data_IF_242315298992
#
_entry.id   IF_242315298992
#
_cell.length_a   1.000
_cell.length_b   1.000
_cell.length_c   1.000
_cell.angle_alpha   90.00
_cell.angle_beta   90.00
_cell.angle_gamma   90.00
#
_symmetry.space_group_name_H-M   'P 1'
#
loop_
_entity.id
_entity.type
_entity.pdbx_description
1 polymer ?
#
# COMPACT_ATOMS: atom_id res chain seq x y z
N UNK A 1 6.70 -5.19 -3.84
CA UNK A 1 5.44 -4.39 -2.56
C UNK A 1 4.00 -5.18 -3.19
N UNK A 2 3.61 -5.04 -4.41
CA UNK A 2 1.94 -5.82 -5.38
C UNK A 2 2.35 -7.48 -4.47
N UNK A 3 3.21 -7.82 -5.14
CA UNK A 3 3.23 -9.21 -5.49
C UNK A 3 3.65 -10.06 -4.23
N UNK A 4 4.02 -9.28 -2.94
CA UNK A 4 3.93 -9.68 -1.48
C UNK A 4 3.30 -9.19 -0.58
N UNK A 5 2.04 -8.16 -1.16
CA UNK A 5 1.42 -7.75 -0.28
C UNK A 5 0.05 -8.89 -1.06
N UNK A 6 -0.35 -8.76 -2.10
CA UNK A 6 -1.32 -9.39 -2.46
C UNK A 6 -1.46 -11.06 -2.71
N UNK A 7 -0.32 -11.54 -1.84
CA UNK A 7 0.23 -12.88 -1.77
C UNK A 7 -0.47 -13.30 -0.44
N UNK A 8 0.44 -11.75 0.19
CA UNK A 8 -0.21 -11.91 1.84
C UNK A 8 -1.83 -12.60 2.57
N UNK A 9 -2.94 -11.93 1.19
CA UNK A 9 -3.81 -12.03 1.81
C UNK A 9 -4.82 -14.09 1.56
N UNK A 10 -3.71 -14.63 0.75
CA UNK A 10 -4.22 -15.97 0.51
C UNK A 10 -3.93 -16.58 1.99
N UNK A 11 -2.91 -16.20 2.77
CA UNK A 11 -2.29 -16.46 3.99
C UNK A 11 -3.33 -16.21 5.59
N UNK A 12 -3.37 -15.04 5.44
CA UNK A 12 -3.66 -13.64 6.63
C UNK A 12 -5.05 -13.09 5.92
N UNK A 13 -5.48 -12.39 7.08
CA UNK A 13 -7.08 -12.00 6.27
C UNK A 13 -6.76 -10.64 6.13
N UNK A 14 -7.92 -9.73 5.29
CA UNK A 14 -7.57 -8.46 4.47
C UNK A 14 -6.77 -7.43 5.41
N UNK A 15 -7.82 -7.67 6.51
CA UNK A 15 -7.41 -6.50 7.85
C UNK A 15 -6.13 -6.77 8.25
N UNK A 16 -5.71 -7.83 8.75
CA UNK A 16 -4.34 -8.01 9.10
C UNK A 16 -3.47 -7.32 7.77
N UNK A 17 -3.30 -7.50 6.67
CA UNK A 17 -2.76 -7.88 5.80
C UNK A 17 -2.64 -6.06 5.32
N UNK A 18 -3.54 -5.38 5.54
CA UNK A 18 -3.56 -3.94 5.29
C UNK A 18 -3.15 -3.44 6.20
N UNK A 19 -3.51 -3.37 7.80
CA UNK A 19 -2.93 -3.09 8.90
C UNK A 19 -1.52 -3.08 8.73
N UNK A 20 -0.72 -3.95 8.16
CA UNK A 20 0.70 -4.14 8.10
C UNK A 20 1.15 -3.68 7.22
N UNK A 21 0.31 -3.54 6.29
CA UNK A 21 0.96 -2.93 4.77
C UNK A 21 1.43 -1.48 5.23
N UNK A 22 0.26 -0.88 5.92
CA UNK A 22 0.05 0.25 5.99
C UNK A 22 1.13 0.81 6.91
N UNK A 23 2.06 0.06 7.40
CA UNK A 23 2.64 0.67 8.65
C UNK A 23 3.44 1.44 7.57
N UNK A 24 4.14 1.08 6.67
CA UNK A 24 5.12 2.19 5.90
C UNK A 24 5.20 3.66 5.90
N UNK A 25 4.66 4.10 6.72
CA UNK A 25 5.03 5.68 7.40
C UNK A 25 6.21 5.42 8.33
N UNK A 26 5.99 4.50 9.24
CA UNK A 26 6.84 4.21 10.42
C UNK A 26 8.19 3.92 9.88
N UNK A 27 8.51 2.92 8.96
CA UNK A 27 9.47 2.70 7.64
C UNK A 27 10.08 3.98 6.95
N UNK A 28 9.31 4.63 6.76
CA UNK A 28 9.36 5.63 6.27
C UNK A 28 10.49 7.18 6.99
N UNK A 29 9.73 6.95 7.81
CA UNK A 29 10.67 8.28 8.79
C UNK A 29 11.62 7.83 9.45
N UNK A 30 11.46 6.64 9.99
CA UNK A 30 12.97 5.93 10.57
C UNK A 30 14.10 5.76 9.49
N UNK A 31 13.69 5.61 8.05
CA UNK A 31 14.72 5.14 7.15
C UNK A 31 15.16 6.78 7.01
N UNK A 32 14.24 7.54 6.55
CA UNK A 32 14.36 9.34 6.19
C UNK A 32 15.38 9.80 7.46
N UNK A 33 15.20 9.47 8.58
CA UNK A 33 16.04 9.97 9.82
C UNK A 33 17.22 9.12 9.30
N UNK A 34 17.78 7.85 9.17
CA UNK A 34 18.78 7.07 9.26
C UNK A 34 19.72 7.75 8.05
N UNK A 35 19.07 7.95 7.07
CA UNK A 35 19.93 7.97 5.81
C UNK A 35 20.20 9.23 5.33
N UNK A 36 18.91 10.09 5.82
CA UNK A 36 19.40 11.55 5.50
C UNK A 36 19.24 12.54 6.14
N UNK A 37 18.90 12.19 8.20
CA UNK A 37 19.32 12.98 9.01
C UNK A 37 17.51 13.95 8.55
N UNK A 38 16.49 13.73 8.28
CA UNK A 38 15.62 14.08 8.28
C UNK A 38 14.78 13.71 9.57
N UNK A 39 14.19 14.64 10.55
CA UNK A 39 13.60 14.56 11.87
C UNK A 39 11.89 14.80 11.82
N UNK A 40 11.30 13.64 11.56
CA UNK A 40 9.67 13.97 11.24
C UNK A 40 9.59 15.19 12.79
N UNK A 41 8.82 16.05 12.57
CA UNK A 41 8.30 17.26 13.33
C UNK A 41 7.60 16.29 14.49
N UNK A 42 7.36 16.79 15.55
CA UNK A 42 6.20 16.33 16.47
C UNK A 42 5.02 16.01 16.33
N UNK A 43 4.35 17.34 15.58
CA UNK A 43 3.40 17.14 14.36
C UNK A 43 2.92 15.63 13.50
N UNK A 44 4.35 15.85 12.96
CA UNK A 44 3.93 14.32 11.75
C UNK A 44 4.25 13.09 12.72
N UNK A 45 5.10 13.22 14.30
CA UNK A 45 4.79 12.46 15.04
C UNK A 45 3.64 11.58 15.10
N UNK A 46 3.13 12.79 15.94
CA UNK A 46 1.43 12.41 16.71
C UNK A 46 0.37 12.08 15.28
N UNK A 47 0.43 12.68 14.33
CA UNK A 47 -0.36 12.42 13.11
C UNK A 47 0.09 10.91 12.68
N UNK A 48 1.05 10.40 12.31
CA UNK A 48 1.25 9.27 12.22
C UNK A 48 0.91 8.15 13.37
N UNK A 49 1.04 8.51 14.68
CA UNK A 49 0.44 7.48 15.79
C UNK A 49 -1.23 7.61 15.82
N UNK A 50 -1.75 8.32 15.57
CA UNK A 50 -3.05 8.55 15.54
C UNK A 50 -3.52 7.81 14.50
N UNK A 51 -2.90 7.99 13.49
CA UNK A 51 -3.29 6.93 11.68
C UNK A 51 -3.05 5.78 12.19
N UNK A 52 -2.17 5.66 12.80
CA UNK A 52 -1.99 3.91 13.10
C UNK A 52 -2.81 3.40 14.13
N UNK A 53 -3.30 4.03 15.09
CA UNK A 53 -4.40 3.37 16.19
C UNK A 53 -5.80 3.18 15.14
N UNK A 54 -6.30 4.74 14.19
CA UNK A 54 -7.18 4.47 13.27
C UNK A 54 -6.84 3.03 12.58
N UNK A 55 -5.79 2.71 11.91
CA UNK A 55 -5.33 1.60 11.20
C UNK A 55 -5.72 0.13 12.10
N UNK A 56 -5.12 0.31 13.42
CA UNK A 56 -5.42 -0.79 14.71
C UNK A 56 -6.64 -1.22 15.23
N UNK A 57 -7.55 -0.29 15.00
CA UNK A 57 -9.09 -0.43 15.09
C UNK A 57 -9.96 -0.83 13.98
N UNK A 58 -9.64 -0.88 13.17
CA UNK A 58 -10.11 -0.65 11.61
C UNK A 58 -9.75 -2.60 11.53
N UNK A 59 -8.28 -2.96 12.07
CA UNK A 59 -7.91 -4.45 11.97
C UNK A 59 -8.83 -5.41 12.93
N UNK A 60 -8.62 -4.15 14.39
CA UNK A 60 -9.65 -5.28 15.69
C UNK A 60 -11.14 -5.62 15.04
N UNK A 61 -11.61 -4.59 14.44
CA UNK A 61 -13.25 -4.71 13.93
C UNK A 61 -12.92 -5.79 13.30
N UNK A 62 -12.74 -5.59 11.81
CA UNK A 62 -12.58 -6.68 10.65
C UNK A 62 -12.34 -8.47 11.12
N UNK A 63 -11.07 -8.29 12.22
CA UNK A 63 -10.58 -9.53 13.03
C UNK A 63 -11.55 -9.94 13.64
N UNK A 64 -12.50 -9.49 14.17
CA UNK A 64 -13.92 -10.42 14.84
C UNK A 64 -14.57 -10.72 13.78
N UNK A 65 -14.74 -10.66 12.46
CA UNK A 65 -15.65 -11.29 11.52
C UNK A 65 -15.15 -12.35 10.80
N UNK A 66 -13.56 -12.06 11.14
CA UNK A 66 -12.81 -13.21 9.82
C UNK A 66 -12.35 -14.57 10.52
N UNK A 67 -12.25 -15.78 10.08
CA UNK A 67 -11.89 -17.04 10.34
C UNK A 67 -10.31 -16.41 9.64
N UNK A 68 -9.15 -16.42 10.84
CA UNK A 68 -7.76 -16.14 10.17
C UNK A 68 -7.24 -17.34 9.34
N UNK A 69 -6.49 -16.59 8.02
CA UNK A 69 -6.06 -17.93 7.33
C UNK A 69 -5.44 -18.55 7.78
N UNK A 70 -4.64 -19.63 6.80
CA UNK A 70 -4.33 -21.20 6.81
C UNK A 70 -2.81 -21.02 7.36
N UNK A 71 -2.38 -19.59 7.18
CA UNK A 71 -0.98 -18.98 7.70
C UNK A 71 -0.60 -18.14 8.42
N UNK A 72 -1.45 -17.35 9.47
CA UNK A 72 -1.08 -15.84 9.82
C UNK A 72 0.16 -15.17 9.73
N UNK A 73 1.03 -16.66 10.03
CA UNK A 73 2.56 -15.62 10.31
C UNK A 73 3.08 -15.59 9.28
N UNK A 74 3.15 -16.77 8.10
CA UNK A 74 3.67 -16.60 6.57
C UNK A 74 2.95 -14.71 5.98
N UNK A 75 1.41 -14.64 5.82
CA UNK A 75 0.61 -13.97 5.55
C UNK A 75 1.21 -12.39 6.16
N UNK A 76 1.39 -12.20 7.17
CA UNK A 76 1.65 -11.18 7.82
C UNK A 76 3.23 -10.59 7.51
N UNK A 77 4.17 -11.72 7.54
CA UNK A 77 5.21 -11.52 7.09
C UNK A 77 5.85 -11.07 5.37
N UNK A 78 4.10 -11.28 4.65
CA UNK A 78 4.21 -11.20 3.47
C UNK A 78 3.82 -9.58 3.48
N UNK A 79 2.95 -9.08 4.18
CA UNK A 79 2.32 -7.77 4.14
C UNK A 79 3.15 -6.71 4.63
N UNK A 80 3.71 -7.32 5.67
CA UNK A 80 5.18 -6.35 6.48
C UNK A 80 6.62 -5.80 5.15
N UNK A 81 6.58 -7.35 4.53
CA UNK A 81 7.68 -7.09 3.25
C UNK A 81 7.06 -6.29 2.13
N UNK A 82 5.99 -6.18 2.17
CA UNK A 82 5.15 -5.56 1.31
C UNK A 82 4.97 -3.68 1.32
N UNK A 83 5.34 -3.52 3.04
CA UNK A 83 5.13 -2.46 3.40
C UNK A 83 6.58 -2.39 3.26
N UNK A 84 7.54 -2.73 3.66
CA UNK A 84 9.21 -2.33 3.32
C UNK A 84 9.64 -2.02 1.69
N UNK A 85 9.33 -2.80 1.20
CA UNK A 85 9.50 -2.67 -0.31
C UNK A 85 8.31 -1.25 -1.17
N UNK A 86 7.62 -0.96 -0.46
CA UNK A 86 7.02 0.33 -0.78
C UNK A 86 7.91 1.29 -0.28
N UNK A 87 7.80 1.48 1.09
CA UNK A 87 8.64 2.44 1.65
C UNK A 87 10.16 2.80 0.96
N UNK A 88 10.84 1.52 1.07
CA UNK A 88 12.42 1.46 -0.53
C UNK A 88 12.03 2.21 -1.86
N UNK A 89 10.72 1.75 -2.12
CA UNK A 89 10.02 2.85 -3.53
C UNK A 89 9.91 4.01 -3.39
N UNK A 90 9.07 4.57 -2.19
CA UNK A 90 9.18 6.06 -2.30
C UNK A 90 10.80 6.44 -1.82
N UNK A 91 11.52 6.01 -0.95
CA UNK A 91 12.64 6.80 -1.21
C UNK A 91 13.28 7.00 -1.33
N UNK A 92 13.67 5.72 -2.65
CA UNK A 92 14.73 5.58 -4.03
C UNK A 92 13.41 6.53 -4.82
N UNK A 93 12.52 6.50 -5.01
CA UNK A 93 11.86 7.40 -5.93
C UNK A 93 11.89 8.77 -5.57
N UNK A 94 11.93 9.70 -4.27
CA UNK A 94 12.09 10.89 -3.72
C UNK A 94 13.89 10.99 -4.59
N UNK A 95 14.67 10.64 -4.25
CA UNK A 95 15.61 10.55 -4.62
C UNK A 95 16.33 11.06 -6.23
N UNK A 96 15.40 9.98 -7.21
CA UNK A 96 16.02 10.11 -8.12
C UNK A 96 14.56 11.00 -8.82
N UNK A 97 13.84 11.72 -8.75
CA UNK A 97 12.66 12.32 -8.75
C UNK A 97 13.29 13.78 -8.98
N UNK A 98 14.61 13.77 -7.97
CA UNK A 98 15.10 15.29 -7.93
C UNK A 98 16.04 15.26 -9.58
N UNK A 99 16.36 14.90 -9.83
CA UNK A 99 17.29 15.02 -11.05
C UNK A 99 16.70 14.23 -12.74
N UNK A 100 15.47 13.45 -12.36
CA UNK A 100 15.03 12.81 -13.50
C UNK A 100 13.36 13.30 -13.73
N UNK A 101 13.23 13.36 -14.91
CA UNK A 101 11.84 13.87 -15.23
C UNK A 101 10.49 12.42 -15.45
N UNK A 102 9.58 12.67 -14.67
CA UNK A 102 8.65 11.58 -14.35
C UNK A 102 8.68 10.72 -15.30
N UNK A 103 8.28 10.84 -17.03
CA UNK A 103 7.95 9.72 -17.72
C UNK A 103 9.35 8.86 -17.74
N UNK A 104 10.45 9.36 -17.35
CA UNK A 104 11.63 8.38 -17.62
C UNK A 104 11.72 7.70 -16.29
N UNK A 105 11.26 8.55 -15.52
CA UNK A 105 11.62 7.81 -13.87
C UNK A 105 10.40 6.53 -14.09
N UNK A 106 9.28 6.97 -14.24
CA UNK A 106 7.89 6.11 -14.37
C UNK A 106 8.35 4.31 -15.71
N UNK A 107 8.95 5.26 -16.82
CA UNK A 107 9.25 3.66 -17.43
C UNK A 107 10.40 2.97 -17.21
N UNK A 108 11.04 3.05 -16.15
CA UNK A 108 12.48 2.63 -15.94
C UNK A 108 11.63 1.90 -14.82
N UNK A 109 10.91 2.42 -13.70
CA UNK A 109 10.63 1.77 -12.28
C UNK A 109 9.14 0.66 -12.81
N UNK A 110 8.22 1.24 -13.73
CA UNK A 110 7.20 0.11 -14.13
C UNK A 110 8.14 -0.59 -15.03
N UNK A 111 8.99 -0.52 -16.32
CA UNK A 111 9.34 -1.81 -17.04
C UNK A 111 10.39 -2.57 -15.86
N UNK A 112 11.15 -2.04 -15.02
CA UNK A 112 12.04 -3.06 -13.84
C UNK A 112 11.05 -3.87 -13.17
N UNK A 113 9.87 -3.50 -12.91
CA UNK A 113 8.84 -4.07 -11.80
C UNK A 113 7.72 -5.11 -13.12
N UNK A 114 7.65 -4.71 -13.95
CA UNK A 114 6.96 -5.61 -14.86
C UNK A 114 8.02 -6.45 -15.52
N UNK A 115 9.64 -6.76 -15.41
CA UNK A 115 9.90 -7.64 -16.53
C UNK A 115 10.71 -8.66 -15.06
N UNK A 116 10.62 -7.78 -13.97
CA UNK A 116 10.86 -8.84 -12.42
C UNK A 116 9.45 -9.74 -12.37
N UNK A 117 8.35 -8.91 -12.22
CA UNK A 117 6.57 -9.76 -12.23
C UNK A 117 6.62 -10.99 -13.69
N UNK A 118 7.17 -10.69 -14.87
CA UNK A 118 7.14 -11.59 -15.44
C UNK A 118 8.27 -12.83 -15.58
N UNK A 119 9.40 -12.68 -14.99
CA UNK A 119 10.66 -13.38 -14.66
C UNK A 119 9.71 -14.33 -13.23
N UNK A 120 9.67 -13.60 -12.19
CA UNK A 120 8.76 -14.33 -11.29
C UNK A 120 7.61 -15.61 -11.87
N UNK A 121 6.56 -15.02 -12.84
CA UNK A 121 5.58 -15.48 -13.22
C UNK A 121 6.59 -17.01 -14.15
N UNK A 122 7.56 -16.82 -14.74
CA UNK A 122 7.64 -17.82 -15.37
C UNK A 122 8.85 -18.68 -14.51
N UNK A 123 9.33 -18.42 -13.28
CA UNK A 123 10.12 -18.98 -12.64
C UNK A 123 9.02 -19.82 -11.76
N UNK A 124 7.90 -19.64 -11.36
CA UNK A 124 6.70 -20.39 -10.94
C UNK A 124 5.74 -21.21 -11.51
N UNK A 125 6.06 -21.02 -12.94
CA UNK A 125 5.41 -21.87 -13.43
C UNK A 125 3.44 -21.15 -13.85
N UNK A 126 3.52 -20.04 -13.19
CA UNK A 126 2.05 -19.26 -13.62
C UNK A 126 1.74 -18.98 -14.84
N UNK A 127 0.31 -19.63 -15.49
CA UNK A 127 0.20 -19.24 -16.81
C UNK A 127 -0.03 -17.53 -17.01
N UNK A 128 0.32 -16.80 -18.24
CA UNK A 128 -0.13 -15.76 -18.19
C UNK A 128 -1.10 -15.48 -19.31
N UNK A 129 -1.68 -16.46 -19.62
CA UNK A 129 -2.90 -16.46 -21.04
C UNK A 129 -4.17 -17.54 -20.30
N UNK A 130 -4.62 -17.50 -20.92
CA UNK A 130 -5.98 -18.52 -20.50
C UNK A 130 -6.88 -18.60 -19.59
N UNK A 131 -6.91 -17.22 -19.05
CA UNK A 131 -8.15 -16.96 -17.77
C UNK A 131 -9.12 -15.83 -18.76
N UNK A 132 -10.33 -15.96 -18.09
CA UNK A 132 -11.55 -15.58 -17.95
C UNK A 132 -11.26 -13.63 -18.95
N UNK A 133 -12.14 -13.42 -19.82
CA UNK A 133 -12.21 -11.86 -20.15
C UNK A 133 -12.46 -11.36 -18.89
N UNK A 134 -12.97 -11.38 -17.94
CA UNK A 134 -13.25 -10.50 -16.25
C UNK A 134 -11.74 -10.55 -15.98
N UNK A 135 -10.88 -11.78 -15.80
CA UNK A 135 -9.49 -11.01 -15.10
C UNK A 135 -8.74 -10.37 -15.64
N UNK A 136 -8.67 -10.32 -17.26
CA UNK A 136 -7.80 -9.66 -17.87
C UNK A 136 -8.57 -8.14 -18.38
N UNK A 137 -10.13 -7.69 -18.27
CA UNK A 137 -10.59 -6.49 -17.39
C UNK A 137 -10.18 -6.01 -16.44
N UNK A 138 -9.98 -6.48 -15.49
CA UNK A 138 -10.40 -6.61 -13.99
C UNK A 138 -8.35 -6.03 -13.97
N UNK A 139 -7.09 -6.68 -14.29
CA UNK A 139 -5.97 -6.17 -14.77
C UNK A 139 -6.05 -4.66 -15.13
N UNK A 140 -6.90 -4.62 -16.69
CA UNK A 140 -6.49 -3.69 -17.50
C UNK A 140 -7.31 -2.29 -16.09
N UNK A 141 -8.00 -2.36 -15.74
CA UNK A 141 -8.45 -1.22 -14.56
C UNK A 141 -7.51 -1.14 -13.60
N UNK A 142 -7.00 -1.86 -13.19
CA UNK A 142 -5.97 -2.34 -12.16
C UNK A 142 -4.90 -1.44 -12.24
N UNK A 143 -3.83 -2.07 -14.25
CA UNK A 143 -3.09 -1.44 -14.54
C UNK A 143 -3.40 0.59 -15.16
N UNK A 144 -4.77 1.07 -15.01
CA UNK A 144 -5.21 2.00 -15.81
C UNK A 144 -5.39 3.06 -14.17
N UNK A 145 -5.91 2.82 -13.50
CA UNK A 145 -6.52 3.42 -12.13
C UNK A 145 -5.45 3.30 -10.97
N UNK A 146 -5.49 2.02 -10.29
CA UNK A 146 -4.04 2.35 -9.22
C UNK A 146 -2.83 2.86 -9.80
N UNK A 147 -2.46 2.17 -10.73
CA UNK A 147 -1.10 2.26 -11.30
C UNK A 147 -0.70 3.48 -11.88
N UNK A 148 -1.63 3.71 -13.48
CA UNK A 148 -1.26 4.50 -14.39
C UNK A 148 -1.62 5.98 -13.09
N UNK A 149 -3.07 6.45 -12.72
CA UNK A 149 -3.52 7.19 -12.38
C UNK A 149 -2.46 7.61 -10.60
N UNK A 150 -2.83 6.30 -9.87
CA UNK A 150 -2.43 6.81 -8.38
C UNK A 150 -0.81 6.41 -8.09
N UNK A 151 -0.35 5.48 -8.31
CA UNK A 151 1.00 5.58 -8.51
C UNK A 151 2.01 6.72 -9.19
N UNK A 152 1.55 7.07 -10.35
CA UNK A 152 2.04 8.04 -10.98
C UNK A 152 2.04 9.53 -10.37
N UNK A 153 0.39 9.40 -9.31
CA UNK A 153 0.71 10.94 -8.53
C UNK A 153 1.73 10.87 -7.78
N UNK A 154 1.62 9.59 -7.16
CA UNK A 154 2.66 9.73 -5.55
C UNK A 154 3.87 9.81 -6.49
N UNK A 155 4.84 9.31 -7.54
CA UNK A 155 5.91 9.78 -8.48
C UNK A 155 6.17 10.96 -8.57
N UNK A 156 5.15 11.65 -8.91
CA UNK A 156 4.90 13.14 -9.23
C UNK A 156 4.93 13.93 -7.82
N UNK A 157 4.58 13.76 -7.10
CA UNK A 157 4.46 14.65 -5.65
C UNK A 157 5.77 14.07 -5.48
N UNK A 158 6.67 13.03 -5.28
CA UNK A 158 7.68 12.79 -4.75
C UNK A 158 8.75 14.00 -4.75
N UNK A 159 8.65 14.53 -5.89
CA UNK A 159 9.43 15.95 -6.14
C UNK A 159 9.73 16.94 -5.04
N UNK A 160 8.24 17.42 -4.85
CA UNK A 160 7.60 18.41 -4.78
C UNK A 160 7.69 17.96 -2.35
N UNK A 161 6.88 17.14 -2.64
CA UNK A 161 6.77 16.79 -0.86
C UNK A 161 7.96 15.19 0.02
N UNK A 162 8.02 15.34 1.01
CA UNK A 162 8.38 14.38 1.51
C UNK A 162 7.76 13.23 1.32
N UNK A 163 9.11 11.76 1.30
CA UNK A 163 8.42 10.45 1.27
C UNK A 163 7.13 10.14 2.19
N UNK A 164 7.26 10.26 3.76
CA UNK A 164 6.80 10.36 4.97
C UNK A 164 5.21 11.17 4.52
N UNK A 165 4.61 12.87 3.91
CA UNK A 165 4.12 12.95 3.53
C UNK A 165 3.54 12.00 2.75
N UNK A 166 4.20 11.44 1.48
CA UNK A 166 3.28 10.51 0.71
C UNK A 166 2.53 9.44 1.31
N UNK A 167 3.67 8.85 2.18
CA UNK A 167 3.12 7.38 3.32
C UNK A 167 1.95 7.66 3.99
N UNK A 168 1.90 9.09 5.04
CA UNK A 168 0.93 9.53 5.36
C UNK A 168 -0.31 9.57 4.77
N UNK A 169 -0.51 10.18 3.31
CA UNK A 169 -1.38 10.58 2.54
C UNK A 169 -1.91 8.51 2.12
N UNK A 170 -1.12 7.84 1.74
CA UNK A 170 -1.56 6.38 1.75
C UNK A 170 -2.31 6.09 2.63
N UNK A 171 -2.49 6.26 3.90
CA UNK A 171 -3.10 6.02 4.68
C UNK A 171 -4.88 6.48 4.77
N UNK A 172 -4.88 7.41 3.71
CA UNK A 172 -6.40 7.45 3.56
C UNK A 172 -7.02 6.02 2.38
N UNK A 173 -6.15 5.25 1.92
CA UNK A 173 -6.77 4.22 1.56
C UNK A 173 -7.56 3.16 1.52
N UNK A 174 -7.72 2.94 2.31
CA UNK A 174 -8.27 2.03 3.72
C UNK A 174 -10.05 2.73 3.77
N UNK A 175 -10.33 3.76 3.90
CA UNK A 175 -11.54 4.74 3.67
C UNK A 175 -11.56 4.87 2.41
N UNK A 176 -10.88 5.01 1.37
CA UNK A 176 -11.15 5.02 0.01
C UNK A 176 -12.09 3.93 -0.44
N UNK A 177 -11.28 2.72 -0.19
CA UNK A 177 -11.45 1.21 -0.41
C UNK A 177 -12.78 0.80 -0.16
N UNK A 178 -13.11 1.62 1.28
CA UNK A 178 -14.30 1.01 2.32
C UNK A 178 -15.78 2.22 1.34
N UNK A 179 -15.31 3.43 1.18
CA UNK A 179 -15.93 3.95 0.77
C UNK A 179 -17.05 3.48 -0.75
N UNK A 180 -15.78 2.96 -1.27
CA UNK A 180 -16.26 2.18 -3.01
C UNK A 180 -16.70 0.72 -2.64
N UNK A 181 -16.34 0.12 -1.54
CA UNK A 181 -17.30 -1.84 -0.98
C UNK A 181 -18.36 -0.71 -0.86
N UNK A 182 -18.98 0.04 0.33
CA UNK A 182 -19.91 0.19 0.39
C UNK A 182 -21.00 0.57 -0.57
N UNK A 183 -20.41 1.80 -1.23
CA UNK A 183 -21.38 1.94 -2.92
C UNK A 183 -21.60 0.92 -4.02
N UNK A 184 -20.44 0.14 -3.80
CA UNK A 184 -20.60 -1.11 -5.31
C UNK A 184 -21.21 -2.30 -4.60
N UNK A 185 -21.17 -2.75 -3.80
CA UNK A 185 -21.28 -3.71 -3.16
C UNK A 185 -22.64 -4.37 -1.72
N UNK A 186 -22.92 -2.65 -1.33
CA UNK A 186 -23.34 -2.46 -0.59
C UNK A 186 -23.03 -2.82 1.02
N UNK A 187 -22.02 -2.84 1.20
CA UNK A 187 -21.10 -3.08 2.41
C UNK A 187 -21.48 -2.35 3.51
N UNK A 188 -21.94 -2.22 4.93
CA UNK A 188 -21.77 -1.79 6.33
C UNK A 188 -21.14 -1.70 6.82
N UNK A 189 -20.54 -0.60 7.55
CA UNK A 189 -19.36 -0.59 8.71
C UNK A 189 -19.50 -0.49 9.35
N UNK A 190 -19.09 -1.33 10.51
CA UNK A 190 -19.01 -1.44 11.85
C UNK A 190 -18.79 -0.07 12.87
N UNK A 191 -19.62 0.46 13.42
CA UNK A 191 -19.57 1.28 14.30
C UNK A 191 -18.15 2.04 14.72
N UNK A 192 -17.12 0.49 14.85
CA UNK A 192 -15.73 0.81 15.24
C UNK A 192 -14.24 0.95 14.04
N UNK A 193 -14.98 0.24 13.19
CA UNK A 193 -14.71 0.44 11.85
C UNK A 193 -14.71 2.44 11.61
N UNK A 194 -15.49 2.75 11.95
CA UNK A 194 -16.02 4.40 11.43
C UNK A 194 -15.35 5.33 12.26
N UNK A 195 -14.96 4.30 13.74
CA UNK A 195 -14.29 5.28 14.56
C UNK A 195 -12.99 5.46 14.05
N UNK A 196 -11.85 4.46 13.57
CA UNK A 196 -10.76 4.07 13.09
C UNK A 196 -10.79 5.17 11.85
N UNK A 197 -11.86 5.20 10.62
CA UNK A 197 -11.42 5.74 9.56
C UNK A 197 -11.56 7.49 9.84
N UNK A 198 -12.12 8.03 10.99
CA UNK A 198 -12.12 9.25 11.41
C UNK A 198 -10.78 9.61 11.98
N UNK A 199 -10.32 8.53 12.97
CA UNK A 199 -8.72 8.62 13.72
C UNK A 199 -7.33 8.77 12.26
N UNK A 200 -7.85 7.87 11.48
CA UNK A 200 -6.96 7.65 9.75
C UNK A 200 -7.24 9.23 9.36
N UNK A 201 -8.27 10.00 8.84
CA UNK A 201 -8.25 11.33 8.79
C UNK A 201 -7.77 12.44 9.29
N UNK A 202 -7.98 12.09 10.40
CA UNK A 202 -7.43 13.12 11.78
C UNK A 202 -6.07 13.37 11.95
N UNK A 203 -5.00 11.97 11.21
CA UNK A 203 -4.06 12.03 11.80
C UNK A 203 -2.84 12.45 10.42
#
# INVERSE_FOLDING_TARGET
HFATWISSLEYTSVASSTALVTTNPIWIGLASFLLFGERPSRLTLTGIAVSLTGSALIFWSDSQSSAGGSNALLGNGLALLGSWCFSAYLLVGRRLRVGMPLPAYIWLAYGAAALFLLLSCRAASVPLVGYGVEAYLAGLALALVPQLLGHTSYNWSLRYVSPTFVAVVTLGEPVGSALLAWLIFGESFAPLQAAGFVLLLAG
#
